data_IF_940891413222
#
_entry.id   IF_940891413222
#
_cell.length_a   1.000
_cell.length_b   1.000
_cell.length_c   1.000
_cell.angle_alpha   90.00
_cell.angle_beta   90.00
_cell.angle_gamma   90.00
#
_symmetry.space_group_name_H-M   'P 1'
#
loop_
_entity.id
_entity.type
_entity.pdbx_description
1 polymer ?
#
# COMPACT_ATOMS: atom_id res chain seq x y z
N UNK A 1 25.65 -5.03 1.23
CA UNK A 1 24.00 -5.61 0.78
C UNK A 1 23.44 -4.49 -0.58
N UNK A 2 23.01 -4.38 -1.16
CA UNK A 2 22.10 -3.83 -2.02
C UNK A 2 20.84 -3.38 -0.79
N UNK A 3 20.37 -1.80 -0.75
CA UNK A 3 19.41 -1.71 -0.01
C UNK A 3 17.77 -1.83 -1.18
N UNK A 4 16.79 -2.71 -0.30
CA UNK A 4 15.67 -2.33 -1.07
C UNK A 4 15.23 -1.33 -1.11
N UNK A 5 14.52 -0.94 -2.30
CA UNK A 5 14.06 0.15 -3.14
C UNK A 5 12.62 0.52 -2.52
N UNK A 6 11.96 0.94 -1.86
CA UNK A 6 10.73 1.26 -1.31
C UNK A 6 10.10 2.44 -1.30
N UNK A 7 9.04 2.29 -2.00
CA UNK A 7 7.97 2.98 -2.62
C UNK A 7 7.08 3.08 -1.17
N UNK A 8 7.33 4.32 -0.64
CA UNK A 8 6.11 4.21 0.84
C UNK A 8 4.86 5.32 -0.14
N UNK A 9 3.81 5.16 -0.29
CA UNK A 9 2.74 5.24 -1.07
C UNK A 9 1.91 5.96 0.02
N UNK A 10 1.12 7.28 0.05
CA UNK A 10 0.23 7.79 0.93
C UNK A 10 -0.91 8.70 0.16
N UNK A 11 -2.33 8.47 0.16
CA UNK A 11 -3.03 9.11 -0.62
C UNK A 11 -4.58 8.87 -0.40
N UNK A 12 -5.04 9.13 -1.14
CA UNK A 12 -6.89 9.13 -1.09
C UNK A 12 -7.74 10.42 -0.53
N UNK A 13 -8.60 9.44 -0.05
CA UNK A 13 -9.91 10.06 0.57
C UNK A 13 -10.39 9.69 2.08
N UNK A 14 -10.68 10.79 2.94
CA UNK A 14 -11.11 10.60 4.40
C UNK A 14 -10.09 10.50 5.13
N UNK A 15 -9.18 9.88 5.16
CA UNK A 15 -7.95 10.24 6.23
C UNK A 15 -7.02 10.80 5.81
N UNK A 16 -6.06 11.57 7.33
CA UNK A 16 -5.31 12.52 6.72
C UNK A 16 -3.59 11.79 5.97
N UNK A 17 -3.58 11.41 5.25
CA UNK A 17 -3.03 10.88 4.44
C UNK A 17 -1.62 11.72 4.75
N UNK A 18 -1.24 12.51 4.96
CA UNK A 18 -0.03 13.15 4.51
C UNK A 18 0.49 13.19 6.26
N UNK A 19 -0.15 13.34 6.87
CA UNK A 19 0.54 12.88 8.75
C UNK A 19 0.23 11.30 8.63
N UNK A 20 -0.44 10.25 8.23
CA UNK A 20 -0.09 9.13 8.40
C UNK A 20 1.07 8.81 7.13
N UNK A 21 1.14 9.29 6.08
CA UNK A 21 2.65 8.82 4.98
C UNK A 21 3.83 9.37 6.01
N UNK A 22 3.46 10.37 6.59
CA UNK A 22 5.03 10.76 7.07
C UNK A 22 5.25 9.77 8.27
N UNK A 23 4.44 9.56 8.94
CA UNK A 23 4.67 8.83 10.16
C UNK A 23 5.41 7.26 9.75
N UNK A 24 4.59 6.77 8.60
CA UNK A 24 5.04 5.74 7.90
C UNK A 24 6.24 5.82 7.57
N UNK A 25 6.50 7.04 6.74
CA UNK A 25 7.98 7.02 6.16
C UNK A 25 9.08 7.10 7.62
N UNK A 26 8.73 7.84 8.56
CA UNK A 26 9.33 8.16 9.90
C UNK A 26 9.94 6.75 10.41
N UNK A 27 8.69 6.17 10.61
CA UNK A 27 9.29 4.62 10.97
C UNK A 27 9.89 3.52 10.21
N UNK A 28 10.04 3.49 8.88
CA UNK A 28 10.57 2.80 8.20
C UNK A 28 11.79 3.46 7.98
N UNK A 29 12.41 4.43 8.07
CA UNK A 29 13.48 4.91 7.92
C UNK A 29 14.45 4.80 9.05
N UNK A 30 13.97 4.36 10.00
CA UNK A 30 15.06 3.87 11.17
C UNK A 30 15.50 2.05 10.69
N UNK A 31 15.09 1.98 9.63
CA UNK A 31 15.82 0.05 9.06
C UNK A 31 16.47 0.56 8.14
N UNK A 32 18.14 0.72 7.96
CA UNK A 32 18.62 0.73 7.24
C UNK A 32 18.95 -0.06 5.83
N UNK A 33 18.19 -1.22 5.74
CA UNK A 33 18.09 -2.17 4.50
C UNK A 33 17.36 -1.36 3.42
N UNK A 34 16.20 -0.33 4.20
CA UNK A 34 15.79 0.44 2.87
C UNK A 34 16.12 1.58 2.72
N UNK A 35 15.84 1.63 1.37
CA UNK A 35 15.89 3.07 0.66
C UNK A 35 14.27 3.40 0.28
N UNK A 36 14.23 5.01 1.20
CA UNK A 36 12.72 5.22 0.99
C UNK A 36 12.82 6.47 0.01
N UNK A 37 11.54 6.57 -1.05
CA UNK A 37 10.76 7.47 -1.43
C UNK A 37 9.55 7.25 -1.34
N UNK A 38 9.19 8.40 -0.95
CA UNK A 38 8.02 9.29 -0.58
C UNK A 38 7.07 9.76 -1.77
N UNK A 39 5.85 8.74 -1.83
CA UNK A 39 4.77 9.80 -3.18
C UNK A 39 3.37 10.02 -2.48
N UNK A 40 2.84 11.00 -2.63
CA UNK A 40 1.79 11.93 -2.10
C UNK A 40 0.85 11.95 -3.56
N UNK A 41 -0.16 11.04 -3.35
CA UNK A 41 -1.42 10.79 -4.01
C UNK A 41 -1.63 11.55 -5.31
N UNK A 42 -0.01 10.53 -6.00
CA UNK A 42 0.15 10.35 -7.44
C UNK A 42 -0.12 8.82 -7.91
N UNK A 43 -1.19 8.98 -8.07
CA UNK A 43 -1.21 7.41 -8.72
C UNK A 43 -0.47 7.11 -10.31
N UNK A 44 -0.19 8.32 -10.82
CA UNK A 44 0.66 7.56 -11.70
C UNK A 44 2.20 7.00 -11.08
N UNK A 45 2.43 6.99 -10.31
CA UNK A 45 3.74 6.35 -9.78
C UNK A 45 3.55 4.97 -10.08
N UNK A 46 2.20 4.53 -10.04
CA UNK A 46 1.85 3.07 -10.32
C UNK A 46 2.03 2.28 -11.37
N UNK A 47 2.15 3.30 -12.44
CA UNK A 47 2.59 3.25 -14.05
C UNK A 47 4.00 2.52 -13.63
N UNK A 48 3.97 1.32 -15.18
CA UNK A 48 5.50 1.20 -16.34
C UNK A 48 6.12 2.47 -16.32
N UNK A 49 6.85 2.91 -16.81
CA UNK A 49 8.11 2.16 -15.77
C UNK A 49 8.28 3.10 -14.48
N UNK A 50 7.35 3.72 -13.98
CA UNK A 50 7.49 4.70 -12.60
C UNK A 50 7.84 3.99 -11.38
N UNK A 51 6.65 2.44 -11.66
CA UNK A 51 7.16 1.72 -10.12
C UNK A 51 8.48 0.45 -10.51
N UNK A 52 8.67 0.55 -11.34
CA UNK A 52 9.67 -0.78 -11.66
C UNK A 52 10.99 -0.63 -10.67
N UNK A 53 11.11 0.50 -10.75
CA UNK A 53 12.95 0.66 -9.97
C UNK A 53 12.51 0.16 -8.61
N UNK A 54 11.47 -0.01 -7.93
CA UNK A 54 11.05 -0.52 -6.94
C UNK A 54 11.66 -2.11 -6.38
N UNK A 55 11.13 -2.60 -5.35
CA UNK A 55 11.49 -3.55 -5.00
C UNK A 55 10.10 -4.28 -3.98
N UNK A 56 9.82 -3.01 -3.12
CA UNK A 56 8.65 -2.87 -2.17
C UNK A 56 8.02 -1.66 -2.35
N UNK A 57 6.50 -1.73 -2.26
CA UNK A 57 5.72 -0.35 -1.94
C UNK A 57 5.09 -0.67 -0.72
N UNK A 58 4.42 0.49 -0.19
CA UNK A 58 4.04 0.35 1.36
C UNK A 58 3.03 1.12 1.23
N UNK A 59 1.97 0.75 0.84
CA UNK A 59 0.57 1.38 -0.05
C UNK A 59 -0.18 2.13 1.55
N UNK A 60 -0.26 3.24 1.71
CA UNK A 60 -1.54 3.91 2.34
C UNK A 60 -2.31 4.38 1.87
N UNK A 61 -3.67 4.07 1.33
CA UNK A 61 -4.40 4.77 0.49
C UNK A 61 -5.89 4.50 0.81
N UNK A 62 -7.07 5.00 0.37
CA UNK A 62 -8.10 4.93 1.08
C UNK A 62 -9.31 5.49 -0.33
N UNK A 63 -9.97 4.31 -0.46
CA UNK A 63 -10.95 4.81 -1.78
C UNK A 63 -10.13 5.19 -2.70
N UNK A 64 -10.99 6.21 -3.51
CA UNK A 64 -10.43 6.35 -4.88
C UNK A 64 -11.09 5.79 -5.79
N UNK A 65 -10.20 6.08 -7.08
CA UNK A 65 -10.38 5.45 -8.51
C UNK A 65 -8.79 4.81 -8.79
N UNK A 66 -8.59 3.67 -9.70
CA UNK A 66 -7.75 3.52 -10.43
C UNK A 66 -8.12 3.00 -12.19
N UNK A 67 -7.24 3.75 -12.89
CA UNK A 67 -7.09 3.48 -14.00
C UNK A 67 -6.63 2.24 -14.77
N UNK A 68 -6.98 1.34 -15.87
CA UNK A 68 -6.68 0.51 -16.15
C UNK A 68 -5.10 0.41 -16.59
N UNK A 69 -4.45 1.55 -16.67
CA UNK A 69 -3.38 1.97 -16.82
C UNK A 69 -2.30 1.47 -15.47
N UNK A 70 -2.97 2.48 -14.58
CA UNK A 70 -2.59 2.41 -13.26
C UNK A 70 -2.56 0.37 -12.50
N UNK A 71 -4.05 0.26 -12.49
CA UNK A 71 -4.31 -1.35 -12.23
C UNK A 71 -3.50 -1.98 -12.81
N UNK A 72 -3.01 -2.19 -14.27
CA UNK A 72 -2.35 -3.18 -14.90
C UNK A 72 -0.67 -2.93 -14.22
N UNK A 73 -0.25 -2.16 -14.06
CA UNK A 73 1.20 -1.57 -13.85
C UNK A 73 1.53 -1.95 -12.41
N UNK A 74 0.41 -2.22 -11.67
CA UNK A 74 0.93 -2.40 -9.99
C UNK A 74 0.76 -4.06 -9.90
N UNK A 75 -0.65 -4.22 -10.26
CA UNK A 75 -0.67 -5.72 -10.52
C UNK A 75 0.49 -7.41 -10.88
N UNK A 76 0.64 -6.41 -12.06
CA UNK A 76 1.81 -6.92 -13.21
C UNK A 76 3.01 -6.50 -12.35
N UNK A 77 3.32 -5.51 -11.57
CA UNK A 77 5.38 -5.50 -10.75
C UNK A 77 4.71 -6.71 -9.73
N UNK A 78 3.32 -6.59 -9.11
CA UNK A 78 3.46 -7.60 -7.54
C UNK A 78 3.50 -8.74 -8.29
N UNK A 79 2.81 -9.23 -9.67
CA UNK A 79 2.93 -10.76 -9.96
C UNK A 79 4.33 -10.87 -10.20
N UNK A 80 5.56 -10.16 -10.35
CA UNK A 80 6.66 -10.62 -10.74
C UNK A 80 7.16 -10.54 -9.47
N UNK A 81 7.57 -10.56 -8.63
CA UNK A 81 7.40 -11.42 -7.35
C UNK A 81 8.00 -9.88 -6.40
N UNK A 82 7.46 -8.74 -6.58
CA UNK A 82 8.17 -7.42 -6.33
C UNK A 82 7.11 -7.49 -5.06
N UNK A 83 7.46 -6.83 -3.48
CA UNK A 83 6.79 -6.38 -2.28
C UNK A 83 5.80 -6.07 -2.38
N UNK A 84 4.47 -5.71 -1.36
CA UNK A 84 3.38 -5.24 -1.87
C UNK A 84 2.83 -5.41 0.12
N UNK A 85 3.23 -4.14 0.90
CA UNK A 85 2.54 -3.95 2.16
C UNK A 85 1.48 -2.89 2.18
N UNK A 86 0.09 -3.20 2.22
CA UNK A 86 -0.92 -2.48 2.38
C UNK A 86 -1.39 -1.97 4.06
N UNK A 87 -1.36 -0.94 4.34
CA UNK A 87 -1.66 -0.34 5.38
C UNK A 87 -3.19 0.24 5.78
N UNK A 88 -3.82 -0.35 6.85
CA UNK A 88 -5.17 0.10 7.07
C UNK A 88 -5.77 -0.03 6.29
N UNK A 89 -6.56 1.24 5.91
CA UNK A 89 -7.55 1.27 5.05
C UNK A 89 -7.43 0.82 3.20
N UNK A 90 -5.81 0.36 2.93
CA UNK A 90 -4.97 -0.24 1.76
C UNK A 90 -6.64 -0.88 1.32
N UNK A 91 -7.19 -1.81 2.08
CA UNK A 91 -7.98 -2.67 1.91
C UNK A 91 -9.65 -2.05 1.34
N UNK A 92 -9.13 -0.73 1.33
CA UNK A 92 -10.55 0.12 1.17
C UNK A 92 -10.60 0.81 -0.08
N UNK A 93 -9.36 0.59 -1.09
CA UNK A 93 -9.12 1.15 -2.30
C UNK A 93 -9.43 0.67 -3.47
N UNK A 94 -9.92 1.26 -4.45
CA UNK A 94 -10.30 0.90 -5.58
C UNK A 94 -11.31 0.11 -5.30
N UNK A 95 -12.83 0.42 -4.16
CA UNK A 95 -13.83 -0.50 -4.17
C UNK A 95 -14.63 -0.83 -5.72
N UNK A 96 -14.42 -0.71 -7.00
CA UNK A 96 -15.18 -1.14 -7.69
C UNK A 96 -13.52 -1.66 -8.90
N UNK A 97 -12.59 -2.18 -8.08
CA UNK A 97 -12.01 -2.96 -8.98
C UNK A 97 -11.86 -4.19 -8.38
N UNK A 98 -12.09 -5.44 -8.66
CA UNK A 98 -12.04 -6.78 -8.10
C UNK A 98 -10.81 -7.12 -8.15
N UNK A 99 -10.23 -6.96 -9.39
CA UNK A 99 -8.45 -7.68 -9.37
C UNK A 99 -7.81 -7.03 -8.21
N UNK A 100 -7.77 -5.68 -7.61
CA UNK A 100 -7.06 -5.12 -6.71
C UNK A 100 -7.69 -6.16 -5.18
N UNK A 101 -8.94 -6.13 -5.10
CA UNK A 101 -9.72 -6.46 -4.19
C UNK A 101 -8.79 -8.28 -3.97
N UNK A 102 -8.63 -9.06 -5.13
CA UNK A 102 -8.75 -10.32 -5.29
C UNK A 102 -6.69 -10.31 -4.74
N UNK A 103 -6.03 -9.35 -5.46
CA UNK A 103 -4.48 -8.92 -4.54
C UNK A 103 -4.41 -9.23 -3.59
N UNK A 104 -5.40 -8.60 -2.62
CA UNK A 104 -5.08 -7.94 -1.40
C UNK A 104 -5.31 -8.73 -0.57
N UNK A 105 -6.60 -9.95 -1.10
CA UNK A 105 -7.19 -10.75 -0.26
C UNK A 105 -8.43 -10.30 0.39
N UNK A 106 -8.66 -9.28 0.21
CA UNK A 106 -10.44 -9.21 0.93
C UNK A 106 -10.46 -7.41 0.96
N UNK A 107 -11.60 -7.21 1.28
CA UNK A 107 -12.05 -5.75 1.35
C UNK A 107 -12.75 -4.70 2.45
N UNK A 108 -12.68 -4.04 2.58
CA UNK A 108 -13.25 -3.48 3.91
C UNK A 108 -14.87 -3.40 3.85
N UNK A 109 -15.73 -3.53 4.74
CA UNK A 109 -17.02 -3.54 4.52
C UNK A 109 -17.34 -2.71 5.21
N UNK A 110 -17.16 -2.63 6.58
CA UNK A 110 -17.73 -1.66 7.60
C UNK A 110 -16.61 -2.49 9.11
N UNK A 111 -17.01 -1.52 10.26
CA UNK A 111 -16.57 -2.03 11.78
C UNK A 111 -17.73 -1.40 12.16
N UNK A 112 -17.62 -2.59 13.69
CA UNK A 112 -18.45 -1.74 15.00
C UNK A 112 -17.83 -0.57 15.65
N UNK A 113 -18.71 -0.37 16.38
CA UNK A 113 -18.20 1.12 17.39
C UNK A 113 -17.14 1.03 18.08
N UNK A 114 -15.35 1.60 18.47
CA UNK A 114 -14.54 1.50 19.02
C UNK A 114 -15.09 0.74 20.39
N UNK A 115 -13.99 -0.24 20.51
CA UNK A 115 -14.13 -1.17 21.22
C UNK A 115 -12.77 -1.61 21.58
N UNK A 116 -13.01 -2.25 22.80
CA UNK A 116 -11.69 -3.61 22.66
C UNK A 116 -11.75 -4.55 22.05
N UNK A 117 -11.37 -5.85 21.43
CA UNK A 117 -11.14 -6.67 21.27
C UNK A 117 -10.00 -7.51 21.29
N UNK A 118 -9.69 -8.53 21.06
CA UNK A 118 -8.96 -9.83 21.13
C UNK A 118 -8.24 -10.32 19.70
N UNK A 119 -6.62 -10.08 19.74
CA UNK A 119 -6.06 -10.69 18.80
C UNK A 119 -5.64 -11.95 19.03
N UNK A 120 -5.89 -12.98 18.40
CA UNK A 120 -5.18 -14.15 18.31
C UNK A 120 -4.34 -14.37 17.38
N UNK A 121 -2.77 -14.81 17.74
CA UNK A 121 -2.14 -15.22 16.40
C UNK A 121 -2.12 -16.74 16.34
N UNK A 122 -2.11 -16.95 15.23
CA UNK A 122 -2.52 -18.45 15.04
C UNK A 122 -1.45 -19.26 14.27
N UNK A 123 -0.49 -18.25 13.24
CA UNK A 123 0.37 -18.72 12.73
C UNK A 123 1.70 -17.76 12.89
N UNK A 124 2.96 -18.33 13.37
CA UNK A 124 4.41 -17.29 13.82
C UNK A 124 5.23 -17.36 13.15
N UNK A 125 4.86 -18.23 12.03
CA UNK A 125 6.27 -18.23 10.85
C UNK A 125 6.11 -16.98 10.09
#
# INVERSE_FOLDING_TARGET
MDKIKTLVFAGGKIHDYKGCGERIFNILSECEELELTMVEDDLSALVSPNLDPYDLIVFYYTVGEISDEQKNGLLNWVASGKGYVGVHSAADSFRECPEYRAMVGGHFITHPHYREYQVSVVDSE
#
